data_IF_847712176283
#
_entry.id   IF_847712176283
#
_cell.length_a   1.000
_cell.length_b   1.000
_cell.length_c   1.000
_cell.angle_alpha   90.00
_cell.angle_beta   90.00
_cell.angle_gamma   90.00
#
_symmetry.space_group_name_H-M   'P 1'
#
loop_
_entity.id
_entity.type
_entity.pdbx_description
1 polymer ?
#
# COMPACT_ATOMS: atom_id res chain seq x y z
N UNK A 1 -10.02 -28.07 29.39
CA UNK A 1 -10.42 -26.43 29.33
C UNK A 1 -10.72 -26.34 27.90
N UNK A 2 -11.53 -25.32 26.92
CA UNK A 2 -11.60 -25.30 25.91
C UNK A 2 -10.38 -24.70 25.34
N UNK A 3 -9.79 -25.00 24.30
CA UNK A 3 -8.63 -24.26 23.75
C UNK A 3 -8.73 -22.43 23.73
N UNK A 4 -7.94 -21.87 24.21
CA UNK A 4 -8.16 -20.81 23.68
C UNK A 4 -8.41 -19.81 22.66
N UNK A 5 -8.95 -18.52 22.22
CA UNK A 5 -9.34 -18.15 20.85
C UNK A 5 -8.02 -18.05 20.14
N UNK A 6 -7.85 -18.07 18.85
CA UNK A 6 -6.79 -17.80 17.91
C UNK A 6 -6.25 -16.34 18.56
N UNK A 7 -4.86 -15.57 18.19
CA UNK A 7 -4.58 -14.35 18.42
C UNK A 7 -4.33 -14.42 16.52
N UNK A 8 -5.21 -13.29 15.94
CA UNK A 8 -5.10 -12.70 14.41
C UNK A 8 -4.29 -11.12 14.23
N UNK A 9 -2.85 -11.35 14.13
CA UNK A 9 -2.67 -9.87 13.60
C UNK A 9 -3.30 -9.56 12.23
N UNK A 10 -3.60 -8.15 12.31
CA UNK A 10 -4.11 -7.56 11.03
C UNK A 10 -3.48 -6.57 10.31
N UNK A 11 -2.03 -6.02 10.98
CA UNK A 11 -1.26 -4.98 10.78
C UNK A 11 -0.41 -5.24 9.66
N UNK A 12 -0.01 -4.37 9.20
CA UNK A 12 1.10 -3.89 7.99
C UNK A 12 2.61 -4.06 8.68
N UNK A 13 2.42 -5.40 8.46
CA UNK A 13 3.96 -5.43 9.33
C UNK A 13 4.45 -6.90 8.50
N UNK A 14 6.06 -6.70 8.35
CA UNK A 14 6.80 -7.53 7.67
C UNK A 14 6.93 -8.98 8.11
N UNK A 15 7.16 -9.77 7.28
CA UNK A 15 7.03 -11.81 7.72
C UNK A 15 7.89 -11.81 8.82
N UNK A 16 8.75 -10.99 9.05
CA UNK A 16 9.88 -11.49 10.04
C UNK A 16 9.67 -10.99 11.24
N UNK A 17 9.16 -9.72 11.14
CA UNK A 17 8.29 -8.93 12.20
C UNK A 17 6.94 -9.84 13.09
N UNK A 18 6.07 -10.20 12.21
CA UNK A 18 5.22 -11.17 12.58
C UNK A 18 5.59 -12.75 12.72
N UNK A 19 6.66 -13.25 12.39
CA UNK A 19 7.04 -14.68 13.23
C UNK A 19 7.67 -14.07 14.25
N UNK A 20 8.61 -12.99 14.50
CA UNK A 20 8.97 -12.55 16.24
C UNK A 20 7.86 -12.54 16.98
N UNK A 21 6.58 -11.85 16.51
CA UNK A 21 5.70 -11.72 17.31
C UNK A 21 5.02 -12.79 17.63
N UNK A 22 4.30 -14.00 16.99
CA UNK A 22 4.35 -15.14 17.07
C UNK A 22 5.22 -16.10 18.18
N UNK A 23 6.30 -15.87 18.27
CA UNK A 23 6.76 -16.69 18.90
C UNK A 23 6.81 -16.02 20.63
N UNK A 24 6.30 -15.18 20.60
CA UNK A 24 6.05 -14.43 22.27
C UNK A 24 4.89 -15.24 22.59
N UNK A 25 4.27 -15.97 21.83
CA UNK A 25 2.83 -17.23 22.06
C UNK A 25 3.43 -18.02 22.52
N UNK A 26 4.82 -18.72 21.92
CA UNK A 26 5.33 -20.19 22.42
C UNK A 26 5.16 -20.60 23.84
N UNK A 27 4.33 -21.83 23.89
CA UNK A 27 3.94 -22.67 24.96
C UNK A 27 2.56 -21.58 25.75
N UNK A 28 2.26 -20.94 25.24
CA UNK A 28 0.66 -20.61 25.69
C UNK A 28 -0.54 -21.01 25.42
N UNK A 29 -0.57 -21.76 24.81
CA UNK A 29 -1.07 -22.93 24.13
C UNK A 29 -2.55 -21.59 22.91
N UNK A 30 -1.66 -20.83 22.37
CA UNK A 30 -2.47 -19.72 21.67
C UNK A 30 -1.99 -19.65 20.45
N UNK A 31 -2.94 -20.15 19.32
CA UNK A 31 -2.55 -20.15 17.72
C UNK A 31 -2.52 -18.23 17.39
N UNK A 32 -1.24 -18.36 16.74
CA UNK A 32 -1.43 -17.25 16.36
C UNK A 32 -1.65 -17.37 14.64
N UNK A 33 -1.83 -16.62 13.86
CA UNK A 33 -2.46 -16.08 12.81
C UNK A 33 -1.83 -14.73 12.59
N UNK A 34 -1.48 -15.06 11.05
CA UNK A 34 -1.05 -13.83 10.37
C UNK A 34 -2.54 -13.49 9.27
N UNK A 35 -2.34 -12.21 9.52
CA UNK A 35 -3.05 -11.44 8.47
C UNK A 35 -3.05 -10.28 7.88
N UNK A 36 -3.57 -9.92 6.54
CA UNK A 36 -3.76 -8.63 5.89
C UNK A 36 -4.77 -8.52 5.18
N UNK A 37 -5.24 -7.32 5.44
CA UNK A 37 -6.52 -6.44 4.82
C UNK A 37 -6.18 -5.64 3.52
N UNK A 38 -6.37 -6.08 2.89
CA UNK A 38 -6.40 -6.03 0.96
C UNK A 38 -7.53 -5.31 0.46
N UNK A 39 -7.46 -4.25 0.19
CA UNK A 39 -8.99 -3.03 -0.18
C UNK A 39 -8.58 -1.14 0.42
N UNK A 40 -10.08 -0.86 -0.04
CA UNK A 40 -9.95 0.31 1.11
C UNK A 40 -11.07 0.28 2.47
N UNK A 41 -11.77 0.92 2.71
CA UNK A 41 -12.39 1.13 4.04
C UNK A 41 -13.87 0.48 3.57
N UNK A 42 -14.46 -0.45 4.40
CA UNK A 42 -15.68 -0.68 4.04
C UNK A 42 -17.04 0.65 3.49
N UNK A 43 -17.76 0.11 2.60
CA UNK A 43 -18.11 1.23 1.96
C UNK A 43 -19.72 0.51 1.92
N UNK A 44 -21.13 1.19 2.61
CA UNK A 44 -22.51 1.00 2.62
C UNK A 44 -22.60 0.41 0.78
N UNK A 45 -23.02 -1.01 0.79
CA UNK A 45 -23.65 -1.48 -0.43
C UNK A 45 -22.93 -1.75 -0.96
N UNK A 46 -21.26 -1.59 -1.01
CA UNK A 46 -19.68 -2.38 -1.46
C UNK A 46 -19.47 -3.35 -0.96
N UNK A 47 -18.68 -4.17 -1.89
CA UNK A 47 -18.15 -5.49 -1.08
C UNK A 47 -16.74 -4.62 -0.67
N UNK A 48 -16.28 -5.16 0.75
CA UNK A 48 -15.71 -4.67 1.77
C UNK A 48 -14.07 -4.85 1.28
N UNK A 49 -13.17 -5.11 2.28
CA UNK A 49 -11.85 -5.20 2.12
C UNK A 49 -11.55 -6.87 2.14
N UNK A 50 -10.66 -7.67 0.89
CA UNK A 50 -10.35 -8.82 1.85
C UNK A 50 -9.28 -9.04 2.82
N UNK A 51 -9.65 -9.81 3.36
CA UNK A 51 -8.24 -10.15 4.86
C UNK A 51 -7.87 -11.68 4.25
N UNK A 52 -6.78 -11.84 3.75
CA UNK A 52 -5.38 -13.03 3.38
C UNK A 52 -5.32 -13.31 4.85
N UNK A 53 -5.62 -14.75 5.24
CA UNK A 53 -4.91 -15.18 6.50
C UNK A 53 -4.15 -16.79 5.99
N UNK A 54 -2.92 -16.52 6.36
CA UNK A 54 -1.99 -17.49 6.53
C UNK A 54 -1.30 -18.00 8.23
N UNK A 55 -0.77 -19.23 7.82
CA UNK A 55 -0.48 -19.70 9.02
C UNK A 55 -1.05 -21.78 9.45
N UNK A 56 -0.17 -22.23 9.98
CA UNK A 56 -0.75 -23.46 10.16
C UNK A 56 -2.34 -24.10 10.61
N UNK A 57 -2.86 -22.97 10.92
CA UNK A 57 -4.12 -23.38 11.63
C UNK A 57 -5.04 -22.80 10.92
N UNK A 58 -4.64 -21.64 9.76
CA UNK A 58 -5.85 -20.61 9.19
C UNK A 58 -7.03 -21.09 9.18
N UNK A 59 -7.29 -21.88 9.08
CA UNK A 59 -9.23 -22.41 9.01
C UNK A 59 -9.66 -21.79 10.11
N UNK A 60 -8.99 -21.47 11.28
CA UNK A 60 -9.76 -21.19 12.51
C UNK A 60 -10.35 -19.58 12.43
N UNK A 61 -9.62 -19.25 11.07
CA UNK A 61 -10.02 -17.86 10.79
C UNK A 61 -12.21 -17.79 10.18
N UNK A 62 -12.40 -19.04 10.05
CA UNK A 62 -13.92 -19.64 10.05
C UNK A 62 -14.68 -17.92 10.64
N UNK A 63 -13.93 -18.25 12.60
CA UNK A 63 -14.96 -17.46 13.40
C UNK A 63 -15.26 -15.98 12.50
N UNK A 64 -14.42 -15.06 11.87
CA UNK A 64 -14.47 -14.33 10.47
C UNK A 64 -15.37 -14.23 9.66
N UNK A 65 -15.80 -15.31 9.10
CA UNK A 65 -16.34 -15.37 8.15
C UNK A 65 -17.78 -15.28 8.39
N UNK A 66 -17.55 -15.78 9.83
CA UNK A 66 -19.53 -16.23 10.49
C UNK A 66 -19.72 -14.23 10.98
N UNK A 67 -19.05 -13.92 10.78
CA UNK A 67 -18.91 -11.97 11.26
C UNK A 67 -19.12 -11.51 9.95
N UNK A 68 -19.50 -11.80 8.48
CA UNK A 68 -19.84 -11.61 6.85
C UNK A 68 -18.32 -11.17 6.90
N UNK A 69 -17.14 -10.80 6.80
CA UNK A 69 -15.74 -11.03 6.45
C UNK A 69 -15.16 -11.39 5.37
N UNK A 70 -14.77 -11.18 4.66
CA UNK A 70 -14.45 -11.55 3.50
C UNK A 70 -12.98 -11.92 3.84
N UNK A 71 -13.15 -13.10 4.18
CA UNK A 71 -11.90 -14.17 4.37
C UNK A 71 -11.37 -14.81 2.98
N UNK A 72 -9.56 -14.60 2.84
CA UNK A 72 -9.47 -15.64 1.40
C UNK A 72 -7.65 -16.29 2.33
N UNK A 73 -7.45 -17.95 2.55
CA UNK A 73 -6.51 -18.41 3.23
C UNK A 73 -5.62 -18.79 2.15
N UNK A 74 -4.57 -18.12 2.95
CA UNK A 74 -3.52 -19.18 2.30
C UNK A 74 -2.58 -19.94 2.12
N UNK A 75 -2.27 -20.56 1.46
CA UNK A 75 -1.69 -22.37 1.43
C UNK A 75 0.02 -21.73 1.33
N UNK A 76 0.17 -21.01 2.86
CA UNK A 76 1.56 -20.84 2.94
C UNK A 76 1.31 -20.52 4.54
N UNK A 77 2.98 -20.52 5.07
CA UNK A 77 3.56 -20.64 6.50
C UNK A 77 3.19 -19.10 7.14
N UNK A 78 2.82 -18.92 8.14
CA UNK A 78 2.70 -17.43 8.94
C UNK A 78 3.68 -17.17 8.76
N UNK A 79 3.11 -15.76 8.00
CA UNK A 79 4.03 -14.57 7.60
C UNK A 79 3.64 -14.65 5.84
N UNK A 80 2.80 -14.92 5.21
CA UNK A 80 2.49 -15.17 4.25
C UNK A 80 1.76 -14.42 3.68
N UNK A 81 0.45 -14.01 4.36
CA UNK A 81 -0.26 -12.78 3.79
C UNK A 81 0.04 -11.51 4.77
N UNK A 82 1.07 -11.55 5.37
CA UNK A 82 1.91 -9.77 5.86
C UNK A 82 2.87 -10.11 4.19
N UNK A 83 3.32 -10.84 3.62
CA UNK A 83 4.20 -10.70 2.22
C UNK A 83 3.42 -10.75 1.17
N UNK A 84 2.52 -11.19 1.14
CA UNK A 84 1.62 -10.26 -0.06
C UNK A 84 1.30 -9.22 0.27
N UNK A 85 0.96 -8.80 1.31
CA UNK A 85 0.93 -7.22 1.66
C UNK A 85 2.18 -5.87 1.48
N UNK A 86 2.73 -6.62 1.66
CA UNK A 86 4.23 -5.74 1.44
C UNK A 86 4.29 -5.95 0.02
N UNK A 87 4.33 -7.29 -0.80
CA UNK A 87 4.06 -7.14 -2.10
C UNK A 87 3.29 -6.11 -3.15
N UNK A 88 2.22 -6.48 -2.30
CA UNK A 88 0.67 -5.48 -3.02
C UNK A 88 1.19 -4.05 -3.20
N UNK A 89 1.59 -3.59 -1.49
CA UNK A 89 1.77 -2.55 -1.21
C UNK A 89 2.66 -1.50 -1.86
N UNK A 90 4.27 -2.88 -2.29
CA UNK A 90 5.13 -2.15 -2.95
C UNK A 90 4.74 -1.59 -4.24
N UNK A 91 4.17 -2.85 -5.14
CA UNK A 91 3.31 -2.93 -6.77
C UNK A 91 2.80 -1.40 -6.77
N UNK A 92 1.89 -1.52 -5.59
CA UNK A 92 0.93 -0.19 -6.05
C UNK A 92 1.24 1.04 -5.25
N UNK A 93 2.32 1.11 -4.31
CA UNK A 93 2.74 2.58 -3.99
C UNK A 93 3.75 2.97 -4.74
N UNK A 94 4.66 2.03 -5.25
CA UNK A 94 5.96 2.11 -5.88
C UNK A 94 5.25 2.90 -7.02
N UNK A 95 4.74 2.35 -7.75
CA UNK A 95 3.86 3.12 -9.02
C UNK A 95 3.57 4.33 -9.06
N UNK A 96 3.00 4.59 -8.04
CA UNK A 96 2.91 5.90 -7.98
C UNK A 96 3.62 7.14 -7.46
N UNK A 97 4.93 6.68 -6.44
CA UNK A 97 6.20 7.31 -5.97
C UNK A 97 6.76 7.27 -7.01
N UNK A 98 7.13 6.19 -7.94
CA UNK A 98 7.82 6.63 -9.89
C UNK A 98 7.11 7.25 -10.24
N UNK A 99 5.69 7.36 -10.61
CA UNK A 99 5.01 8.88 -11.16
C UNK A 99 5.17 9.86 -11.00
N UNK A 100 4.91 10.09 -9.87
CA UNK A 100 4.90 11.25 -8.67
C UNK A 100 6.82 11.78 -9.25
N UNK A 101 8.01 11.02 -8.85
CA UNK A 101 9.03 11.55 -9.08
C UNK A 101 9.26 11.80 -10.36
N UNK A 102 8.78 10.94 -11.21
CA UNK A 102 9.27 11.39 -12.91
C UNK A 102 7.88 13.02 -13.03
N UNK A 103 6.99 12.99 -12.59
CA UNK A 103 6.07 13.73 -13.29
C UNK A 103 6.42 15.65 -12.50
N UNK A 104 7.11 15.36 -11.22
CA UNK A 104 8.21 16.52 -10.63
C UNK A 104 9.27 16.47 -11.59
N UNK A 105 10.07 15.58 -11.81
CA UNK A 105 11.24 15.53 -12.67
C UNK A 105 11.11 16.56 -13.85
N UNK A 106 10.01 16.34 -14.91
CA UNK A 106 9.46 16.67 -16.26
C UNK A 106 8.76 18.10 -15.66
N UNK A 107 8.19 18.51 -14.48
CA UNK A 107 8.21 19.93 -14.21
C UNK A 107 9.21 20.62 -14.39
N UNK A 108 10.32 20.60 -13.60
CA UNK A 108 11.95 21.07 -13.47
C UNK A 108 11.97 21.08 -14.83
N UNK A 109 12.07 20.38 -15.36
CA UNK A 109 12.87 20.36 -17.14
C UNK A 109 12.24 20.95 -18.07
N UNK A 110 11.37 21.70 -17.45
CA UNK A 110 10.03 22.25 -18.75
C UNK A 110 9.15 21.04 -20.02
N UNK A 111 9.16 20.09 -19.14
CA UNK A 111 8.77 18.29 -20.28
C UNK A 111 7.55 17.98 -19.46
N UNK A 112 6.91 18.82 -18.81
CA UNK A 112 5.87 18.16 -18.19
C UNK A 112 4.54 18.27 -19.17
N UNK A 113 3.79 19.24 -19.62
CA UNK A 113 2.85 19.03 -20.89
C UNK A 113 3.08 17.95 -22.09
N UNK A 114 4.33 17.81 -22.45
CA UNK A 114 4.73 16.84 -23.75
C UNK A 114 4.80 15.34 -22.79
N UNK A 115 5.27 15.27 -21.59
CA UNK A 115 5.21 14.00 -20.91
C UNK A 115 3.80 13.74 -20.19
N UNK A 116 2.60 14.75 -20.09
CA UNK A 116 1.13 14.90 -19.63
C UNK A 116 0.31 14.14 -21.38
N UNK A 117 0.72 14.79 -22.89
CA UNK A 117 0.42 14.47 -23.70
C UNK A 117 0.47 13.10 -24.16
N UNK A 118 1.82 12.51 -24.03
CA UNK A 118 2.88 11.62 -24.62
C UNK A 118 1.84 10.17 -23.23
N UNK A 119 1.87 10.37 -22.36
CA UNK A 119 1.19 9.26 -21.62
C UNK A 119 -0.52 9.32 -21.58
N UNK A 120 -1.06 10.43 -22.05
CA UNK A 120 -2.87 10.39 -22.65
C UNK A 120 -2.71 9.20 -23.99
N UNK A 121 -1.73 9.85 -24.87
CA UNK A 121 -1.68 9.01 -25.68
C UNK A 121 -1.14 7.54 -26.32
N UNK A 122 -0.05 7.49 -25.44
CA UNK A 122 0.25 5.75 -25.78
C UNK A 122 -0.10 4.99 -24.54
N UNK A 123 -0.06 5.52 -23.27
CA UNK A 123 -0.34 4.55 -21.99
C UNK A 123 -1.51 5.13 -20.93
N UNK A 124 -2.72 5.26 -21.67
CA UNK A 124 -3.93 6.14 -21.40
C UNK A 124 -4.41 5.42 -19.85
N UNK A 125 -4.00 3.87 -19.72
CA UNK A 125 -4.48 3.54 -18.43
C UNK A 125 -3.35 3.88 -17.34
N UNK A 126 -2.03 4.01 -17.33
CA UNK A 126 -1.39 4.92 -17.08
C UNK A 126 -1.24 5.91 -16.16
N UNK A 127 -1.85 6.94 -17.03
CA UNK A 127 -1.72 8.49 -17.43
C UNK A 127 -3.54 8.57 -16.38
N UNK A 128 -4.56 7.13 -16.51
CA UNK A 128 -5.63 7.93 -15.48
C UNK A 128 -5.29 6.92 -13.92
N UNK A 129 -4.53 6.37 -14.14
CA UNK A 129 -4.29 5.75 -12.67
C UNK A 129 -3.77 6.76 -11.79
N UNK A 130 -1.88 6.97 -12.34
CA UNK A 130 -1.73 8.72 -12.14
C UNK A 130 -2.39 9.74 -11.54
N UNK A 131 -2.99 9.96 -12.86
CA UNK A 131 -3.99 11.49 -12.17
C UNK A 131 -4.87 11.29 -10.74
N UNK A 132 -5.52 9.65 -10.93
CA UNK A 132 -6.23 9.64 -9.59
C UNK A 132 -5.79 9.55 -8.29
N UNK A 133 -4.38 8.69 -8.70
CA UNK A 133 -3.57 8.19 -7.19
C UNK A 133 -2.77 8.95 -7.02
N UNK A 134 -2.22 10.15 -7.67
CA UNK A 134 -1.02 10.91 -6.73
C UNK A 134 -2.07 12.00 -5.74
N UNK A 135 -3.16 12.70 -6.23
CA UNK A 135 -3.59 13.59 -5.31
C UNK A 135 -4.46 12.50 -3.83
N UNK A 136 -5.16 11.54 -4.22
CA UNK A 136 -5.22 10.86 -3.03
C UNK A 136 -4.18 10.07 -2.49
N UNK A 137 -2.46 10.43 -2.49
CA UNK A 137 -1.89 9.96 -1.92
C UNK A 137 -1.31 11.14 -0.94
N UNK A 138 -1.44 12.26 -1.24
CA UNK A 138 -0.90 13.57 -0.46
C UNK A 138 -1.54 13.60 1.20
N UNK A 139 -2.74 13.62 1.48
CA UNK A 139 -3.28 13.28 2.97
C UNK A 139 -2.65 12.04 3.62
N UNK A 140 -2.13 10.88 2.61
CA UNK A 140 -1.67 9.69 3.33
C UNK A 140 0.43 9.50 2.93
N UNK A 141 0.66 10.47 2.19
CA UNK A 141 2.21 10.25 2.31
C UNK A 141 3.13 9.98 3.64
N UNK A 142 2.80 11.13 4.56
CA UNK A 142 3.08 10.63 6.05
C UNK A 142 3.30 9.05 6.35
N UNK A 143 2.47 8.33 6.15
CA UNK A 143 2.10 6.96 6.55
C UNK A 143 2.96 6.45 5.69
N UNK A 144 3.45 6.78 4.57
CA UNK A 144 3.67 5.52 3.73
C UNK A 144 5.11 5.61 3.74
N UNK A 145 5.60 6.26 4.55
CA UNK A 145 7.19 6.72 4.80
C UNK A 145 7.59 5.05 5.22
N UNK A 146 6.97 5.34 6.54
CA UNK A 146 7.60 3.83 7.30
C UNK A 146 7.11 2.43 6.78
N UNK A 147 6.01 2.40 5.87
CA UNK A 147 5.65 1.28 4.70
C UNK A 147 6.54 0.96 3.60
N UNK A 148 7.03 2.33 3.09
CA UNK A 148 8.19 2.10 2.56
C UNK A 148 9.62 1.18 2.97
N UNK A 149 9.75 1.76 4.19
CA UNK A 149 10.99 0.98 4.84
C UNK A 149 10.61 -0.16 5.60
N UNK A 150 9.77 -0.52 5.73
CA UNK A 150 9.52 -1.79 5.68
C UNK A 150 9.10 -2.94 4.64
N UNK A 151 8.75 -2.10 3.64
CA UNK A 151 8.98 -3.25 2.15
C UNK A 151 10.57 -3.25 2.38
N UNK A 152 11.61 -2.22 2.09
CA UNK A 152 12.99 -2.13 1.86
C UNK A 152 13.51 -3.09 3.09
N UNK A 153 12.89 -3.25 4.33
CA UNK A 153 14.11 -4.45 5.03
C UNK A 153 13.33 -5.50 4.96
N UNK A 154 11.53 -5.68 4.05
CA UNK A 154 11.17 -6.74 3.76
C UNK A 154 12.16 -7.99 2.70
N UNK A 155 12.54 -6.78 1.96
CA UNK A 155 13.46 -7.39 0.48
C UNK A 155 15.38 -7.71 1.16
N UNK A 156 15.16 -6.85 2.60
CA UNK A 156 16.40 -7.25 2.64
C UNK A 156 17.79 -6.64 2.45
N UNK A 157 18.75 -6.42 2.95
CA UNK A 157 19.97 -5.02 3.21
C UNK A 157 20.83 -4.96 2.18
N UNK A 158 20.73 -6.53 1.50
CA UNK A 158 22.05 -6.67 0.44
C UNK A 158 20.83 -6.97 -0.92
N UNK A 159 19.59 -7.00 -1.30
CA UNK A 159 18.88 -6.60 -2.11
C UNK A 159 18.80 -5.19 -2.51
N UNK A 160 19.38 -5.12 -3.74
CA UNK A 160 19.42 -3.22 -4.70
C UNK A 160 18.19 -3.27 -4.63
N UNK A 161 17.08 -3.66 -4.72
CA UNK A 161 15.87 -3.07 -4.93
C UNK A 161 15.39 -2.64 -3.45
N UNK A 162 15.71 -2.60 -2.27
CA UNK A 162 15.37 -2.17 -1.24
C UNK A 162 16.29 -0.78 -1.16
N UNK A 163 16.87 0.16 -1.74
CA UNK A 163 17.61 1.11 -1.99
C UNK A 163 16.10 1.74 -2.99
N UNK A 164 15.42 1.30 -3.72
CA UNK A 164 14.19 2.21 -4.79
C UNK A 164 13.35 2.07 -3.00
N UNK A 165 12.79 1.30 -2.55
CA UNK A 165 11.91 1.55 -1.34
C UNK A 165 12.20 2.51 -0.39
N UNK A 166 13.60 2.64 -0.06
CA UNK A 166 14.39 3.56 0.76
C UNK A 166 13.94 5.10 0.26
N UNK A 167 14.29 5.29 -1.29
CA UNK A 167 14.45 6.22 -1.89
C UNK A 167 13.00 7.07 -1.92
N UNK A 168 12.02 5.80 -2.35
CA UNK A 168 10.61 5.91 -1.86
C UNK A 168 10.21 6.65 -0.72
N UNK A 169 10.79 6.05 0.37
CA UNK A 169 10.12 6.44 1.72
C UNK A 169 10.33 7.78 1.69
N UNK A 170 11.62 8.42 1.44
CA UNK A 170 12.24 10.34 1.21
C UNK A 170 11.81 10.84 0.36
N UNK A 171 11.21 10.26 -0.78
CA UNK A 171 10.21 10.98 -1.77
C UNK A 171 8.62 11.53 -0.91
N UNK A 172 8.27 10.38 -0.36
CA UNK A 172 7.02 10.27 0.32
C UNK A 172 7.03 11.93 1.60
N UNK A 173 8.72 11.37 2.51
CA UNK A 173 8.32 12.33 3.58
C UNK A 173 8.87 13.33 3.33
N UNK A 174 9.52 14.18 2.19
CA UNK A 174 9.41 15.19 1.21
C UNK A 174 7.70 15.70 0.61
N UNK A 175 6.81 14.80 0.09
CA UNK A 175 5.66 15.26 -0.57
C UNK A 175 5.10 15.08 1.28
N UNK A 176 4.99 14.95 2.30
CA UNK A 176 4.32 15.21 3.72
C UNK A 176 4.37 16.39 4.14
N UNK A 177 5.88 16.68 3.95
CA UNK A 177 6.09 17.86 4.44
C UNK A 177 5.72 19.23 3.29
N UNK A 178 5.83 18.90 2.14
CA UNK A 178 5.22 19.97 1.21
C UNK A 178 3.81 19.77 1.28
N UNK A 179 3.18 19.38 1.63
CA UNK A 179 1.49 19.06 1.99
C UNK A 179 1.34 19.78 3.29
N UNK A 180 2.38 19.99 4.33
CA UNK A 180 1.84 20.33 5.53
C UNK A 180 2.31 21.97 5.71
N UNK A 181 3.53 22.01 4.42
CA UNK A 181 3.60 23.58 4.11
C UNK A 181 3.45 23.73 3.12
N UNK A 182 4.71 24.86 2.10
CA UNK A 182 4.56 25.42 1.27
C UNK A 182 3.55 24.95 0.08
N UNK A 183 3.18 23.59 -0.20
CA UNK A 183 2.14 23.00 -1.25
C UNK A 183 3.02 23.22 -2.86
N UNK A 184 4.39 23.55 -2.86
CA UNK A 184 4.78 23.36 -4.12
C UNK A 184 4.92 22.63 -4.65
N UNK A 185 5.34 21.50 -4.51
CA UNK A 185 5.33 20.03 -4.99
C UNK A 185 4.05 19.27 -5.65
N UNK A 186 2.86 19.60 -4.29
CA UNK A 186 1.60 19.74 -4.95
C UNK A 186 0.95 20.48 -6.03
N UNK A 187 1.39 21.68 -5.95
CA UNK A 187 0.97 22.72 -6.80
C UNK A 187 1.79 22.48 -8.31
N UNK A 188 2.75 21.65 -8.38
CA UNK A 188 3.22 21.70 -9.81
C UNK A 188 2.84 20.06 -10.29
N UNK A 189 2.04 18.94 -9.31
CA UNK A 189 1.70 18.22 -9.45
C UNK A 189 0.14 17.98 -10.33
N UNK A 190 -0.21 19.01 -9.17
CA UNK A 190 -2.06 19.65 -9.61
C UNK A 190 -2.02 19.99 -11.03
N UNK A 191 -1.06 20.90 -11.41
CA UNK A 191 -0.79 21.95 -12.59
C UNK A 191 -0.85 20.99 -13.92
N UNK A 192 -0.04 19.30 -13.95
CA UNK A 192 0.20 19.03 -14.90
C UNK A 192 -0.94 17.76 -15.23
N UNK A 193 -1.44 17.31 -13.64
CA UNK A 193 -2.53 16.65 -13.52
C UNK A 193 -4.22 16.85 -13.87
N UNK A 194 -4.07 18.06 -14.29
CA UNK A 194 -5.16 18.94 -14.03
C UNK A 194 -5.80 19.05 -13.02
N UNK A 195 -7.23 19.90 -12.45
CA UNK A 195 -7.95 20.44 -11.78
C UNK A 195 -8.86 18.99 -11.02
N UNK A 196 -9.40 19.00 -9.69
CA UNK A 196 -9.55 17.92 -9.12
C UNK A 196 -11.11 18.11 -10.11
N UNK A 197 -11.87 18.81 -10.40
CA UNK A 197 -13.32 18.46 -11.46
C UNK A 197 -12.80 17.93 -12.76
N UNK A 198 -11.99 18.53 -13.34
CA UNK A 198 -11.52 17.98 -14.48
C UNK A 198 -10.78 16.37 -14.30
N UNK A 199 -10.54 16.25 -13.28
CA UNK A 199 -10.40 14.52 -13.44
C UNK A 199 -11.55 14.18 -12.98
N UNK A 200 -12.07 14.19 -12.27
CA UNK A 200 -13.51 13.84 -11.78
C UNK A 200 -14.26 13.06 -12.99
N UNK A 201 -14.63 14.78 -13.99
CA UNK A 201 -15.32 14.67 -15.05
C UNK A 201 -14.65 13.46 -16.23
N UNK A 202 -13.18 13.24 -16.34
CA UNK A 202 -12.85 11.94 -17.01
C UNK A 202 -13.12 10.77 -16.61
N UNK A 203 -13.81 10.53 -15.14
CA UNK A 203 -13.37 9.04 -14.41
C UNK A 203 -14.99 8.69 -15.13
N UNK A 204 -16.05 9.64 -15.32
CA UNK A 204 -17.80 9.11 -15.50
C UNK A 204 -17.99 8.45 -17.14
N UNK A 205 -18.46 7.24 -16.82
CA UNK A 205 -18.47 6.26 -18.25
C UNK A 205 -19.53 7.29 -19.14
#
# INVERSE_FOLDING_TARGET
>A
MPAPPPFIDLNAIAPKTMQALAARFDGSGVEVLDGAIIGGPPVPGKSGPTIYISGDRAERSRLLEDCGLRIRRLDGPLGAASALKMCYAGINKGFIGLGTAMLLAASRSGAAESLKAELSESLPDVDRKLSKSIPDMYPKAYRWVAEMQEIADFLGEDDPAATIFRGMADLFSRMASDVEGSRVLVGQLDEILGSRETRDAMVMP
#
